data_IF_481000482802
#
_entry.id   IF_481000482802
#
_cell.length_a   1.000
_cell.length_b   1.000
_cell.length_c   1.000
_cell.angle_alpha   90.00
_cell.angle_beta   90.00
_cell.angle_gamma   90.00
#
_symmetry.space_group_name_H-M   'P 1'
#
loop_
_entity.id
_entity.type
_entity.pdbx_description
1 polymer ?
#
# COMPACT_ATOMS: atom_id res chain seq x y z
N UNK A 1 -7.70 24.59 10.77
CA UNK A 1 -8.62 24.16 10.05
C UNK A 1 -8.92 22.73 10.17
N UNK A 2 -9.65 22.60 11.66
CA UNK A 2 -10.09 20.68 11.99
C UNK A 2 -10.25 20.10 10.90
N UNK A 3 -9.78 19.44 10.45
CA UNK A 3 -10.02 18.02 9.36
C UNK A 3 -11.05 17.08 10.51
N UNK A 4 -12.65 17.83 10.57
CA UNK A 4 -13.09 16.77 10.87
C UNK A 4 -13.18 15.30 10.55
N UNK A 5 -13.51 14.50 10.97
CA UNK A 5 -13.17 13.37 10.97
C UNK A 5 -14.73 12.60 10.78
N UNK A 6 -14.57 12.03 9.13
CA UNK A 6 -16.49 11.73 9.09
C UNK A 6 -16.53 10.07 10.27
N UNK A 7 -17.91 10.62 10.79
CA UNK A 7 -17.87 9.16 11.30
C UNK A 7 -17.34 7.89 10.30
N UNK A 8 -17.09 7.25 11.46
CA UNK A 8 -17.25 5.55 10.85
C UNK A 8 -18.72 4.79 10.58
N UNK A 9 -18.53 5.26 8.87
CA UNK A 9 -19.55 5.02 8.27
C UNK A 9 -19.73 3.19 7.86
N UNK A 10 -20.98 2.71 8.28
CA UNK A 10 -20.79 1.40 8.25
C UNK A 10 -21.12 0.83 6.67
N UNK A 11 -20.16 0.59 6.14
CA UNK A 11 -20.28 0.60 4.38
C UNK A 11 -19.77 -0.93 3.99
N UNK A 12 -21.03 -1.04 3.47
CA UNK A 12 -20.74 -2.34 2.29
C UNK A 12 -19.60 -2.00 0.96
N UNK A 13 -18.87 -2.47 1.04
CA UNK A 13 -17.57 -2.77 0.42
C UNK A 13 -17.62 -3.80 -0.31
N UNK A 14 -17.63 -3.92 -1.53
CA UNK A 14 -17.80 -4.67 -2.69
C UNK A 14 -16.55 -5.62 -2.12
N UNK A 15 -16.66 -7.00 -2.25
CA UNK A 15 -15.79 -8.03 -1.81
C UNK A 15 -14.61 -8.48 -2.82
N UNK A 16 -13.93 -7.50 -3.07
CA UNK A 16 -12.69 -7.51 -3.77
C UNK A 16 -11.46 -8.53 -3.03
N UNK A 17 -11.39 -9.74 -3.27
CA UNK A 17 -10.29 -10.43 -2.96
C UNK A 17 -9.03 -9.64 -2.59
N UNK A 18 -8.83 -9.29 -1.12
CA UNK A 18 -8.43 -8.95 -0.02
C UNK A 18 -7.50 -9.47 0.82
N UNK A 19 -6.32 -8.55 1.02
CA UNK A 19 -5.58 -9.30 2.36
C UNK A 19 -6.30 -8.61 3.51
N UNK A 20 -6.76 -8.76 4.75
CA UNK A 20 -6.95 -8.32 5.83
C UNK A 20 -5.65 -7.88 6.88
N UNK A 21 -5.95 -7.56 8.11
CA UNK A 21 -4.65 -6.26 8.62
C UNK A 21 -4.12 -7.96 9.38
N UNK A 22 -4.99 -8.80 9.57
CA UNK A 22 -4.42 -9.88 10.47
C UNK A 22 -3.83 -10.67 9.54
N UNK A 23 -4.40 -11.11 8.28
CA UNK A 23 -3.98 -11.78 7.20
C UNK A 23 -2.45 -11.53 6.81
N UNK A 24 -2.24 -10.10 6.54
CA UNK A 24 -1.47 -9.51 6.52
C UNK A 24 -0.11 -10.00 7.84
N UNK A 25 -0.18 -9.20 9.00
CA UNK A 25 0.11 -10.02 10.19
C UNK A 25 0.78 -11.03 10.49
N UNK A 26 -0.17 -12.18 10.24
CA UNK A 26 0.07 -13.84 9.52
C UNK A 26 1.18 -14.20 8.45
N UNK A 27 1.22 -13.25 7.71
CA UNK A 27 1.45 -13.57 6.49
C UNK A 27 3.40 -12.56 6.57
N UNK A 28 3.10 -11.89 7.55
CA UNK A 28 4.98 -10.98 7.65
C UNK A 28 5.14 -11.44 8.37
N UNK A 29 4.82 -12.37 9.60
CA UNK A 29 5.38 -13.26 10.87
C UNK A 29 5.90 -14.52 10.14
N UNK A 30 5.50 -14.60 9.38
CA UNK A 30 6.09 -16.01 8.44
C UNK A 30 7.30 -15.56 7.77
N UNK A 31 7.40 -14.98 7.26
CA UNK A 31 8.77 -14.35 5.94
C UNK A 31 9.74 -14.28 6.74
N UNK A 32 11.04 -14.93 6.74
CA UNK A 32 12.28 -14.84 7.03
C UNK A 32 12.85 -14.54 6.28
N UNK A 33 12.66 -13.94 5.17
CA UNK A 33 13.73 -13.31 4.13
C UNK A 33 13.52 -11.19 4.12
N UNK A 34 14.01 -11.07 4.80
CA UNK A 34 14.43 -9.38 4.85
C UNK A 34 13.91 -8.90 3.16
N UNK A 35 14.57 -8.68 2.46
CA UNK A 35 13.84 -8.41 1.38
C UNK A 35 12.55 -8.44 1.06
N UNK A 36 11.77 -9.53 1.24
CA UNK A 36 10.24 -9.99 1.04
C UNK A 36 9.90 -9.44 2.33
N UNK A 37 10.07 -9.37 3.23
CA UNK A 37 9.42 -9.09 4.40
C UNK A 37 8.94 -7.32 4.45
N UNK A 38 10.24 -6.42 3.81
CA UNK A 38 10.24 -5.22 3.68
C UNK A 38 9.37 -4.70 2.25
N UNK A 39 9.61 -5.57 1.32
CA UNK A 39 8.42 -5.80 0.39
C UNK A 39 7.36 -5.66 0.51
N UNK A 40 6.87 -6.45 1.86
CA UNK A 40 5.69 -6.77 2.14
C UNK A 40 4.93 -5.63 2.96
N UNK A 41 5.88 -5.24 3.38
CA UNK A 41 5.44 -4.08 4.32
C UNK A 41 5.11 -2.59 3.41
N UNK A 42 6.44 -3.01 2.28
CA UNK A 42 6.23 -0.97 1.37
C UNK A 42 4.79 -1.89 0.91
N UNK A 43 4.10 -2.49 0.22
CA UNK A 43 3.08 -3.19 -0.51
C UNK A 43 1.79 -3.17 0.39
N UNK A 44 1.90 -3.37 1.60
CA UNK A 44 0.86 -2.97 2.77
C UNK A 44 0.62 -1.69 3.00
N UNK A 45 1.43 -0.52 3.98
CA UNK A 45 1.46 0.42 3.96
C UNK A 45 0.84 1.44 3.15
N UNK A 46 1.80 1.28 1.78
CA UNK A 46 1.86 2.29 0.71
C UNK A 46 0.40 1.83 -0.40
N UNK A 47 0.31 0.80 -0.42
CA UNK A 47 -0.68 0.52 -1.40
C UNK A 47 -0.39 -0.14 -2.25
N UNK A 48 1.46 0.26 -3.01
CA UNK A 48 1.83 0.14 -4.38
C UNK A 48 1.34 -0.76 -4.90
N UNK A 49 1.54 -1.00 -6.64
CA UNK A 49 1.59 -2.06 -7.41
C UNK A 49 3.18 -2.54 -7.39
N UNK A 50 2.92 -3.97 -7.49
CA UNK A 50 4.27 -4.75 -7.44
C UNK A 50 5.00 -4.52 -8.43
N UNK A 51 4.57 -3.57 -9.74
CA UNK A 51 5.49 -2.84 -11.06
C UNK A 51 6.64 -1.96 -9.91
N UNK A 52 5.46 -1.06 -9.18
CA UNK A 52 6.22 0.15 -8.49
C UNK A 52 6.60 0.03 -7.48
N UNK A 53 6.75 -1.51 -6.80
CA UNK A 53 7.51 -1.76 -5.36
C UNK A 53 9.01 -2.44 -6.27
N UNK A 54 8.77 -3.01 -7.24
CA UNK A 54 9.94 -3.40 -7.84
C UNK A 54 10.90 -2.71 -9.04
N UNK A 55 10.55 -1.58 -8.65
CA UNK A 55 11.38 -0.37 -9.68
C UNK A 55 11.66 0.91 -8.44
N UNK A 56 11.89 0.60 -7.10
CA UNK A 56 12.12 1.34 -6.22
C UNK A 56 13.77 1.22 -6.00
N UNK A 57 14.08 2.56 -6.43
CA UNK A 57 15.93 2.47 -5.83
C UNK A 57 16.62 3.04 -4.60
N UNK A 58 17.52 2.34 -4.18
CA UNK A 58 17.96 3.32 -2.85
C UNK A 58 17.77 4.81 -2.89
N UNK A 59 17.82 5.57 -4.01
CA UNK A 59 17.97 7.27 -4.21
C UNK A 59 16.44 7.80 -4.44
N UNK A 60 15.36 6.44 -4.61
CA UNK A 60 14.21 7.22 -4.54
C UNK A 60 13.47 7.32 -2.97
N UNK A 61 14.20 7.18 -2.01
CA UNK A 61 13.93 7.51 -0.64
C UNK A 61 14.65 8.44 -0.34
N UNK A 62 14.15 9.57 0.07
CA UNK A 62 13.94 10.94 -0.04
C UNK A 62 14.07 11.50 1.59
N UNK A 63 14.81 12.43 1.82
CA UNK A 63 14.74 12.98 2.92
C UNK A 63 14.36 14.23 2.76
N UNK A 64 13.73 15.03 3.27
CA UNK A 64 13.62 16.53 2.77
C UNK A 64 13.63 17.08 5.18
N UNK A 65 13.32 18.29 4.76
CA UNK A 65 12.93 19.21 5.84
C UNK A 65 11.31 18.42 7.40
N UNK A 66 10.60 18.40 6.02
CA UNK A 66 9.42 18.11 6.46
C UNK A 66 9.07 16.84 6.53
N UNK A 67 10.09 16.12 6.70
CA UNK A 67 10.54 14.32 6.63
C UNK A 67 10.41 13.79 5.72
N UNK A 68 10.24 12.35 5.50
CA UNK A 68 10.91 11.03 4.90
C UNK A 68 9.48 11.20 3.58
N UNK A 69 10.20 10.90 2.37
CA UNK A 69 9.62 10.44 1.29
C UNK A 69 9.47 9.36 0.46
N UNK A 70 9.02 8.54 -0.11
CA UNK A 70 9.21 7.95 -1.08
C UNK A 70 8.89 8.20 -3.01
N UNK A 71 10.20 8.20 -3.77
CA UNK A 71 9.66 8.47 -5.24
C UNK A 71 9.10 7.62 -5.61
N UNK A 72 8.07 7.77 -6.40
CA UNK A 72 7.24 6.44 -6.94
C UNK A 72 6.76 6.74 -8.65
N UNK A 73 8.11 6.30 -8.90
CA UNK A 73 7.59 6.15 -10.45
C UNK A 73 6.41 5.79 -11.04
N UNK A 74 5.37 6.52 -11.78
CA UNK A 74 4.30 5.54 -11.94
C UNK A 74 4.12 5.75 -14.01
N UNK A 75 3.92 4.68 -14.38
CA UNK A 75 3.41 4.05 -15.83
C UNK A 75 2.18 4.42 -16.07
N UNK A 76 1.47 5.44 -16.40
CA UNK A 76 0.36 5.64 -17.33
C UNK A 76 -0.06 6.06 -18.38
N UNK A 77 -0.84 4.82 -19.35
CA UNK A 77 -0.89 5.29 -20.54
C UNK A 77 0.48 6.06 -21.40
N UNK A 78 1.35 5.36 -21.25
CA UNK A 78 2.65 5.61 -21.85
C UNK A 78 3.17 7.07 -21.43
N UNK A 79 2.70 7.64 -20.52
CA UNK A 79 3.35 9.06 -19.65
C UNK A 79 3.74 8.63 -18.79
N UNK A 80 5.36 8.80 -18.21
CA UNK A 80 5.35 8.72 -16.61
C UNK A 80 5.25 9.91 -15.97
N UNK A 81 4.37 9.89 -14.32
CA UNK A 81 4.01 10.60 -13.89
C UNK A 81 5.15 10.04 -12.01
N UNK A 82 5.60 11.03 -11.92
CA UNK A 82 6.33 11.35 -10.47
C UNK A 82 5.72 11.62 -9.29
N UNK A 83 5.40 10.43 -8.65
CA UNK A 83 4.67 10.85 -7.07
C UNK A 83 5.50 11.19 -5.67
N UNK A 84 6.03 12.50 -5.27
CA UNK A 84 6.79 12.06 -3.63
C UNK A 84 5.69 11.66 -2.33
N UNK A 85 5.37 10.84 -2.06
CA UNK A 85 4.75 10.03 -1.23
C UNK A 85 5.78 10.53 0.04
N UNK A 86 4.62 10.98 1.15
CA UNK A 86 5.40 10.62 2.44
C UNK A 86 5.39 9.51 2.98
N UNK A 87 6.25 9.03 4.02
CA UNK A 87 6.70 8.01 4.88
C UNK A 87 6.39 7.97 6.03
N UNK A 88 6.27 7.41 7.39
CA UNK A 88 6.47 7.22 8.61
C UNK A 88 8.04 7.06 8.66
N UNK A 89 8.10 7.30 9.86
CA UNK A 89 9.71 7.37 9.94
C UNK A 89 10.65 6.26 10.43
N UNK A 90 9.57 5.00 11.15
CA UNK A 90 9.85 3.73 11.01
C UNK A 90 10.04 3.10 9.66
N UNK A 91 9.37 3.55 8.49
CA UNK A 91 9.23 2.54 7.09
C UNK A 91 10.43 3.10 6.73
N UNK A 92 10.71 4.26 6.86
CA UNK A 92 12.15 5.32 6.04
C UNK A 92 13.25 4.30 6.80
N UNK A 93 13.56 4.17 8.15
CA UNK A 93 14.60 4.08 8.94
C UNK A 93 14.39 2.32 8.70
N UNK A 94 13.45 1.24 8.14
CA UNK A 94 13.54 0.02 7.89
C UNK A 94 14.17 0.10 6.51
N UNK A 95 13.83 0.97 5.56
CA UNK A 95 14.10 0.73 4.01
C UNK A 95 15.88 1.61 4.06
N UNK A 96 16.14 2.62 4.91
CA UNK A 96 18.16 2.47 5.27
C UNK A 96 18.36 1.63 5.71
N UNK A 97 18.12 0.93 6.55
CA UNK A 97 18.49 -0.42 7.40
C UNK A 97 18.97 -1.52 6.23
N UNK A 98 18.02 -1.49 5.41
CA UNK A 98 17.77 -2.78 4.74
C UNK A 98 19.19 -2.55 3.59
N UNK A 99 19.65 -1.21 3.02
CA UNK A 99 20.25 -0.77 2.08
C UNK A 99 21.75 -0.98 2.33
N UNK A 100 21.78 -0.07 4.13
CA UNK A 100 22.92 -0.83 4.41
C UNK A 100 23.28 -2.02 4.98
N UNK A 101 22.66 -2.56 4.78
CA UNK A 101 22.85 -4.40 5.33
C UNK A 101 23.31 -5.04 3.98
N UNK A 102 22.55 -4.72 3.03
CA UNK A 102 22.49 -5.03 1.46
C UNK A 102 23.68 -4.44 0.62
N UNK A 103 24.08 -3.55 0.94
CA UNK A 103 25.14 -2.35 0.40
C UNK A 103 24.42 -2.16 -0.91
N UNK A 104 23.64 -1.69 -0.85
CA UNK A 104 22.20 -1.23 -1.92
C UNK A 104 23.34 0.04 -2.51
N UNK A 105 23.80 0.17 -3.89
CA UNK A 105 24.14 1.58 -4.55
C UNK A 105 23.10 2.40 -4.83
N UNK A 106 23.18 4.00 -4.77
CA UNK A 106 22.18 4.60 -4.72
C UNK A 106 21.35 4.51 -6.22
N UNK A 107 21.93 4.20 -7.61
CA UNK A 107 20.82 3.66 -8.58
C UNK A 107 20.08 2.50 -8.62
N UNK A 108 20.81 1.25 -7.39
CA UNK A 108 20.26 -0.04 -8.04
C UNK A 108 18.99 -0.11 -7.07
N UNK A 109 18.12 -1.38 -7.68
CA UNK A 109 17.09 -1.54 -6.92
C UNK A 109 16.96 -2.19 -6.38
N UNK A 110 15.72 -1.93 -4.91
CA UNK A 110 15.77 -1.98 -3.41
C UNK A 110 15.30 -3.78 -3.17
N UNK A 111 15.04 -4.24 -4.52
CA UNK A 111 14.47 -6.13 -4.93
C UNK A 111 14.75 -6.40 -6.01
N UNK A 112 15.84 -7.00 -5.68
CA UNK A 112 16.23 -8.01 -7.40
C UNK A 112 15.55 -9.08 -7.58
N UNK A 113 13.78 -9.02 -7.47
CA UNK A 113 13.25 -10.03 -7.63
C UNK A 113 12.56 -9.42 -9.26
N UNK A 114 11.73 -10.58 -10.11
CA UNK A 114 11.32 -10.47 -11.33
C UNK A 114 9.68 -10.34 -10.97
N UNK A 115 9.15 -9.76 -11.86
CA UNK A 115 7.66 -9.54 -11.45
C UNK A 115 6.86 -11.13 -10.91
N UNK A 116 7.18 -11.94 -12.15
CA UNK A 116 6.63 -13.70 -12.17
C UNK A 116 7.00 -14.25 -10.93
N UNK A 117 8.35 -13.79 -10.28
CA UNK A 117 9.15 -14.69 -9.12
C UNK A 117 7.88 -14.10 -7.78
N UNK A 118 7.58 -12.28 -7.73
CA UNK A 118 7.13 -12.14 -6.98
C UNK A 118 5.47 -12.45 -6.91
N UNK A 119 5.04 -12.64 -7.63
CA UNK A 119 3.71 -13.73 -8.04
C UNK A 119 4.10 -14.60 -7.54
N UNK A 120 4.89 -15.35 -7.96
CA UNK A 120 4.64 -17.07 -7.36
C UNK A 120 5.01 -17.20 -5.96
N UNK A 121 6.17 -15.82 -5.30
CA UNK A 121 6.21 -16.21 -3.48
C UNK A 121 5.16 -15.76 -2.97
N UNK A 122 3.94 -14.85 -3.69
CA UNK A 122 3.00 -14.17 -2.89
C UNK A 122 1.59 -15.42 -2.72
N UNK A 123 1.19 -16.21 -3.79
CA UNK A 123 0.73 -17.51 -4.60
C UNK A 123 1.20 -18.58 -3.26
N UNK A 124 2.30 -18.87 -3.45
CA UNK A 124 2.80 -20.29 -2.30
C UNK A 124 2.76 -19.25 -0.66
N UNK A 125 2.95 -18.54 -0.88
CA UNK A 125 2.97 -18.14 1.06
C UNK A 125 1.41 -18.13 1.29
N UNK A 126 0.50 -17.37 0.28
CA UNK A 126 -1.02 -17.20 0.75
C UNK A 126 -1.43 -18.86 0.62
N UNK A 127 -1.20 -19.91 0.17
CA UNK A 127 -1.72 -20.92 0.02
C UNK A 127 -0.81 -22.10 1.08
N UNK A 128 0.22 -21.35 1.80
CA UNK A 128 0.93 -22.20 3.23
C UNK A 128 0.05 -21.33 3.91
N UNK A 129 -0.25 -20.36 4.60
CA UNK A 129 0.12 -19.70 5.66
C UNK A 129 -2.03 -18.78 5.69
N UNK A 130 -2.37 -19.25 4.46
CA UNK A 130 -3.95 -18.61 4.57
C UNK A 130 -4.90 -19.81 3.64
N UNK A 131 -4.37 -20.46 3.11
CA UNK A 131 -5.46 -22.19 2.95
C UNK A 131 -5.37 -21.36 1.17
N UNK A 132 -4.95 -20.02 0.89
CA UNK A 132 -6.30 -19.48 -0.50
C UNK A 132 -4.47 -19.37 -1.42
N UNK A 133 -5.02 -19.16 -2.71
CA UNK A 133 -3.54 -18.48 -3.29
C UNK A 133 -4.00 -16.55 -3.03
N UNK A 134 -2.94 -16.16 -3.16
CA UNK A 134 -3.23 -14.19 -3.39
C UNK A 134 -2.17 -14.05 -4.07
N UNK A 135 -2.19 -12.54 -4.19
CA UNK A 135 -1.40 -11.88 -5.44
C UNK A 135 -1.02 -10.39 -4.68
N UNK A 136 0.11 -9.92 -5.35
CA UNK A 136 0.05 -8.17 -4.70
C UNK A 136 -0.84 -7.44 -4.80
N UNK A 137 -1.52 -7.51 -5.99
CA UNK A 137 -3.12 -6.15 -5.93
C UNK A 137 -3.87 -6.26 -4.77
N UNK A 138 -3.56 -7.87 -4.20
CA UNK A 138 -4.92 -7.97 -2.63
C UNK A 138 -4.26 -6.94 -1.80
N UNK A 139 -2.83 -6.64 -1.40
CA UNK A 139 -2.24 -5.88 -0.45
C UNK A 139 -3.00 -4.11 -0.74
N UNK A 140 -2.71 -4.08 -1.93
CA UNK A 140 -3.78 -2.54 -2.36
C UNK A 140 -4.83 -2.72 -1.96
N UNK A 141 -5.90 -3.78 -2.51
CA UNK A 141 -7.33 -3.67 -1.90
C UNK A 141 -7.30 -3.68 -0.41
N UNK A 142 -6.36 -4.43 0.13
CA UNK A 142 -6.56 -4.46 1.85
C UNK A 142 -6.27 -3.52 2.61
N UNK A 143 -5.19 -2.16 1.94
CA UNK A 143 -4.81 -1.02 2.30
C UNK A 143 -5.89 0.10 1.77
N UNK A 144 -6.52 0.04 0.77
CA UNK A 144 -7.52 1.05 0.49
C UNK A 144 -9.02 0.53 1.57
N UNK A 145 -9.32 -0.88 2.09
CA UNK A 145 -10.39 -1.28 2.75
C UNK A 145 -9.91 -0.76 3.92
N UNK A 146 -8.99 -0.78 4.45
CA UNK A 146 -8.44 0.03 5.79
C UNK A 146 -8.57 0.88 6.02
N UNK A 147 -7.66 2.24 4.94
CA UNK A 147 -8.13 3.36 5.15
C UNK A 147 -9.47 4.31 5.04
N UNK A 148 -10.54 2.91 4.48
CA UNK A 148 -11.80 4.07 4.39
C UNK A 148 -12.37 3.60 5.88
N UNK A 149 -12.26 2.24 6.26
CA UNK A 149 -12.92 2.18 7.86
C UNK A 149 -12.13 3.02 8.37
N UNK A 150 -10.87 3.51 8.72
CA UNK A 150 -10.00 4.35 9.51
C UNK A 150 -10.97 5.87 9.36
N UNK A 151 -11.57 6.19 7.89
CA UNK A 151 -12.55 7.34 7.50
C UNK A 151 -11.32 8.53 7.10
N UNK A 152 -10.68 7.59 6.64
CA UNK A 152 -9.69 8.19 5.63
C UNK A 152 -10.38 9.09 4.36
N UNK A 153 -10.39 10.29 3.99
CA UNK A 153 -10.72 11.05 2.96
C UNK A 153 -10.29 10.60 1.69
N UNK A 154 -11.67 9.96 0.68
CA UNK A 154 -11.69 9.26 -0.44
C UNK A 154 -10.09 10.67 -1.41
N UNK A 155 -10.40 11.36 -1.16
CA UNK A 155 -9.19 12.48 -1.94
C UNK A 155 -7.97 11.97 -1.70
N UNK A 156 -7.78 11.70 -0.13
CA UNK A 156 -6.43 11.72 0.51
C UNK A 156 -5.83 10.13 -0.51
N UNK A 157 -6.85 8.67 -0.15
CA UNK A 157 -6.37 7.67 -0.37
C UNK A 157 -6.51 7.61 -2.31
N UNK A 158 -6.94 8.58 -2.87
CA UNK A 158 -6.75 8.67 -4.23
C UNK A 158 -5.14 9.00 -4.57
N UNK A 159 -4.81 10.63 -3.67
CA UNK A 159 -3.63 10.84 -4.25
C UNK A 159 -2.63 9.98 -3.60
N UNK A 160 -2.57 9.02 -2.15
CA UNK A 160 -1.53 8.31 -1.81
C UNK A 160 -1.46 7.34 -2.89
N UNK A 161 -2.09 6.59 -3.73
CA UNK A 161 -2.51 5.76 -4.44
C UNK A 161 -2.00 5.96 -5.97
N UNK A 162 -2.29 7.20 -6.18
CA UNK A 162 -1.97 7.74 -7.51
C UNK A 162 -3.24 6.92 -8.43
N UNK A 163 -4.50 7.28 -8.27
CA UNK A 163 -5.28 7.30 -9.25
C UNK A 163 -5.72 7.88 -9.66
N UNK A 164 -6.13 8.10 -10.96
CA UNK A 164 -6.75 9.33 -11.54
C UNK A 164 -8.56 9.47 -11.49
N UNK A 165 -8.60 9.26 -10.92
CA UNK A 165 -10.05 9.03 -10.83
C UNK A 165 -10.53 8.32 -9.32
N UNK A 166 -11.67 9.19 -8.43
CA UNK A 166 -12.12 8.88 -7.72
C UNK A 166 -13.49 7.68 -7.79
N UNK A 167 -14.04 7.36 -8.79
CA UNK A 167 -14.52 6.30 -9.15
C UNK A 167 -13.77 5.32 -8.95
N UNK A 168 -12.45 4.71 -8.61
CA UNK A 168 -11.74 3.67 -8.21
C UNK A 168 -12.44 3.55 -6.62
N UNK A 169 -12.48 4.61 -5.96
CA UNK A 169 -12.72 4.14 -4.49
C UNK A 169 -14.21 3.98 -4.50
N UNK A 170 -15.17 4.11 -5.23
CA UNK A 170 -16.45 3.91 -5.35
C UNK A 170 -16.50 2.67 -5.58
N UNK A 171 -16.01 1.85 -5.95
CA UNK A 171 -15.95 0.57 -6.31
C UNK A 171 -15.67 -0.07 -4.61
N UNK A 172 -15.20 0.81 -3.49
CA UNK A 172 -14.97 0.25 -2.33
C UNK A 172 -16.34 0.52 -1.48
N UNK A 173 -16.50 1.83 -2.14
CA UNK A 173 -17.38 2.35 -0.90
C UNK A 173 -18.79 2.68 -1.57
N UNK A 174 -19.67 1.87 -0.78
CA UNK A 174 -21.48 2.23 -1.28
C UNK A 174 -22.21 2.78 -0.22
N UNK A 175 -22.17 4.25 -0.10
CA UNK A 175 -22.93 4.43 1.23
C UNK A 175 -24.56 4.12 1.02
N UNK A 176 -25.38 3.54 2.40
CA UNK A 176 -26.41 2.97 1.86
C UNK A 176 -27.21 4.44 3.17
N UNK A 177 -28.80 4.48 2.95
CA UNK A 177 -29.52 5.35 3.84
C UNK A 177 -29.20 5.24 4.91
N UNK A 178 -28.99 4.47 5.88
CA UNK A 178 -28.55 4.37 7.30
C UNK A 178 -27.42 5.26 7.43
N UNK A 179 -26.52 4.80 6.52
CA UNK A 179 -24.67 6.14 7.02
C UNK A 179 -25.58 7.15 6.41
N UNK A 180 -26.14 7.75 5.81
CA UNK A 180 -26.57 9.04 5.85
C UNK A 180 -27.30 9.38 6.86
N UNK A 181 -28.26 8.48 7.50
CA UNK A 181 -29.04 8.73 8.62
C UNK A 181 -27.82 9.22 9.72
N UNK A 182 -26.94 8.55 9.96
CA UNK A 182 -25.75 9.02 10.72
C UNK A 182 -25.39 9.63 10.83
N UNK A 183 -24.87 10.57 9.57
CA UNK A 183 -23.83 11.51 9.31
C UNK A 183 -25.16 12.61 9.49
N UNK A 184 -26.41 12.78 9.59
CA UNK A 184 -27.50 13.68 9.49
C UNK A 184 -27.62 14.04 10.87
N UNK A 185 -27.65 12.92 11.52
CA UNK A 185 -27.97 13.02 13.48
C UNK A 185 -26.67 13.79 14.00
N UNK A 186 -25.77 14.03 13.79
CA UNK A 186 -24.79 15.08 14.09
C UNK A 186 -24.51 16.61 13.43
#
# INVERSE_FOLDING_TARGET
MMFETLPAIPLKLEEFPHITEDEYKRLLMSIQSDDKKLMTVILWHLGLRISEVLNLTANDLIKKQDGYYIRIKRLKKRKETIDNIPIPVELANAIEKYIVMKGIKPDEKLFKMTRINAFEFYRRLGKKILGRSIHPHMFRHGRVYQLIKQGVPALLIVKLLGWSSLSVVLRYYHPTPDDIREVLKK
#
